data_IF_499050683840
#
_entry.id   IF_499050683840
#
_cell.length_a   1.000
_cell.length_b   1.000
_cell.length_c   1.000
_cell.angle_alpha   90.00
_cell.angle_beta   90.00
_cell.angle_gamma   90.00
#
_symmetry.space_group_name_H-M   'P 1'
#
loop_
_entity.id
_entity.type
_entity.pdbx_description
1 polymer ?
#
# COMPACT_ATOMS: atom_id res chain seq x y z
N UNK A 1 -5.87 -1.22 -15.71
CA UNK A 1 -5.43 -1.98 -14.95
C UNK A 1 -5.02 -3.61 -15.62
N UNK A 2 -4.84 -4.04 -16.81
CA UNK A 2 -4.74 -5.15 -17.84
C UNK A 2 -3.07 -5.37 -17.45
N UNK A 3 -2.33 -3.76 -17.74
CA UNK A 3 -0.95 -3.66 -17.61
C UNK A 3 0.11 -3.97 -16.41
N UNK A 4 -1.36 -4.13 -14.98
CA UNK A 4 -0.16 -4.13 -13.81
C UNK A 4 -0.60 -6.01 -13.71
N UNK A 5 -1.39 -6.18 -14.29
CA UNK A 5 -1.58 -7.97 -13.85
C UNK A 5 -0.89 -8.63 -15.42
N UNK A 6 -0.59 -8.20 -15.88
CA UNK A 6 0.31 -8.32 -17.17
C UNK A 6 1.65 -8.39 -16.44
N UNK A 7 2.11 -7.24 -16.12
CA UNK A 7 3.58 -7.03 -14.96
C UNK A 7 3.90 -7.95 -14.21
N UNK A 8 2.74 -8.32 -13.22
CA UNK A 8 2.88 -9.44 -12.11
C UNK A 8 2.72 -10.81 -12.54
N UNK A 9 2.15 -11.37 -13.81
CA UNK A 9 2.23 -12.31 -14.04
C UNK A 9 4.20 -12.98 -14.86
N UNK A 10 4.36 -11.38 -15.27
CA UNK A 10 5.91 -11.96 -16.21
C UNK A 10 6.55 -12.04 -15.14
N UNK A 11 6.75 -10.80 -14.18
CA UNK A 11 7.49 -11.34 -12.80
C UNK A 11 7.33 -12.97 -12.17
N UNK A 12 6.00 -13.41 -11.98
CA UNK A 12 6.19 -14.63 -11.61
C UNK A 12 6.62 -15.76 -12.69
N UNK A 13 6.31 -15.57 -13.81
CA UNK A 13 7.09 -16.20 -14.69
C UNK A 13 8.58 -16.50 -14.62
N UNK A 14 9.43 -14.87 -14.52
CA UNK A 14 10.48 -14.89 -14.01
C UNK A 14 11.23 -15.83 -12.86
N UNK A 15 10.37 -15.17 -11.78
CA UNK A 15 10.51 -15.54 -10.61
C UNK A 15 10.75 -17.50 -10.60
N UNK A 16 9.89 -18.00 -11.24
CA UNK A 16 9.44 -19.78 -11.61
C UNK A 16 10.53 -19.97 -12.36
N UNK A 17 10.83 -19.26 -13.67
CA UNK A 17 12.06 -20.12 -14.15
C UNK A 17 13.29 -19.88 -13.21
N UNK A 18 13.62 -18.65 -12.90
CA UNK A 18 14.70 -18.64 -12.02
C UNK A 18 15.37 -19.70 -11.03
N UNK A 19 13.91 -19.90 -10.24
CA UNK A 19 13.76 -21.20 -9.04
C UNK A 19 13.87 -22.51 -9.91
N UNK A 20 13.57 -22.66 -10.95
CA UNK A 20 13.70 -24.03 -11.70
C UNK A 20 15.01 -24.49 -11.88
N UNK A 21 15.74 -23.41 -13.37
CA UNK A 21 16.49 -23.13 -13.55
C UNK A 21 17.99 -23.05 -12.32
N UNK A 22 17.65 -22.07 -11.05
CA UNK A 22 19.03 -22.16 -10.70
C UNK A 22 18.70 -22.88 -9.07
N UNK A 23 18.43 -24.14 -9.54
CA UNK A 23 17.90 -25.22 -8.76
C UNK A 23 19.16 -26.25 -7.75
N UNK A 24 20.77 -25.21 -8.69
CA UNK A 24 22.10 -26.13 -7.93
C UNK A 24 22.02 -25.80 -6.48
N UNK A 25 22.51 -26.67 -5.88
CA UNK A 25 22.58 -26.84 -4.25
C UNK A 25 23.75 -25.99 -3.82
N UNK A 26 23.49 -24.46 -3.43
CA UNK A 26 24.42 -24.20 -3.17
C UNK A 26 25.02 -23.87 -1.43
N UNK A 27 26.02 -24.22 -1.01
CA UNK A 27 26.11 -23.81 0.37
C UNK A 27 26.59 -22.31 0.90
N UNK A 28 25.66 -22.03 2.01
CA UNK A 28 25.70 -20.54 2.38
C UNK A 28 26.62 -20.50 3.68
N UNK A 29 27.56 -19.83 3.66
CA UNK A 29 28.23 -19.84 5.05
C UNK A 29 27.81 -18.34 5.61
N UNK A 30 27.14 -18.13 6.96
CA UNK A 30 27.21 -16.65 7.44
C UNK A 30 27.55 -16.89 8.85
N UNK A 31 28.74 -16.04 8.99
CA UNK A 31 29.62 -16.31 10.19
C UNK A 31 30.10 -17.14 11.26
N UNK A 32 28.72 -17.65 12.12
CA UNK A 32 29.47 -19.06 12.20
C UNK A 32 28.13 -20.54 11.82
N UNK A 33 27.49 -19.83 11.24
CA UNK A 33 26.67 -20.95 10.57
C UNK A 33 27.04 -21.15 9.03
N UNK A 34 26.12 -22.77 8.90
CA UNK A 34 26.18 -22.84 7.60
C UNK A 34 25.17 -23.84 7.02
N UNK A 35 24.39 -23.28 6.15
CA UNK A 35 23.38 -23.86 5.23
C UNK A 35 23.96 -24.63 3.96
N UNK A 36 23.81 -25.80 4.16
CA UNK A 36 23.98 -26.72 3.12
C UNK A 36 22.48 -27.27 1.90
N UNK A 37 23.13 -27.25 0.81
CA UNK A 37 22.46 -27.89 -0.18
C UNK A 37 20.83 -26.78 -0.42
N UNK A 38 20.99 -25.84 -0.20
CA UNK A 38 19.86 -24.58 -0.18
C UNK A 38 19.51 -24.19 -1.71
N UNK A 39 18.97 -24.40 -2.52
CA UNK A 39 18.68 -23.58 -4.17
C UNK A 39 18.82 -22.29 -4.03
N UNK A 40 19.83 -21.69 -4.75
CA UNK A 40 20.10 -20.26 -4.49
C UNK A 40 18.35 -19.35 -4.49
N UNK A 41 17.73 -19.85 -5.65
CA UNK A 41 16.18 -19.36 -5.93
C UNK A 41 15.49 -18.80 -4.27
N UNK A 42 15.32 -20.28 -3.43
CA UNK A 42 14.80 -19.67 -2.42
C UNK A 42 15.43 -18.96 -1.45
N UNK A 43 16.97 -18.86 -1.60
CA UNK A 43 17.42 -17.52 -0.52
C UNK A 43 16.89 -16.45 -1.33
N UNK A 44 17.11 -16.11 -2.28
CA UNK A 44 16.70 -14.54 -3.28
C UNK A 44 15.23 -14.46 -3.24
N UNK A 45 14.41 -15.45 -3.15
CA UNK A 45 12.67 -15.36 -2.63
C UNK A 45 12.68 -14.48 -1.52
N UNK A 46 13.13 -15.62 -0.73
CA UNK A 46 13.24 -15.24 1.05
C UNK A 46 13.49 -13.75 1.18
N UNK A 47 14.71 -13.55 0.31
CA UNK A 47 15.50 -11.82 0.65
C UNK A 47 14.31 -11.32 0.32
N UNK A 48 14.36 -11.21 -0.84
CA UNK A 48 12.80 -10.50 -1.36
C UNK A 48 11.87 -10.30 -0.93
N UNK A 49 11.10 -11.16 -0.28
CA UNK A 49 9.76 -11.60 0.41
C UNK A 49 10.48 -10.59 2.18
N UNK A 50 10.99 -10.38 2.72
CA UNK A 50 11.81 -10.25 3.70
C UNK A 50 11.60 -8.57 3.60
N UNK A 51 12.18 -8.00 2.41
CA UNK A 51 12.23 -6.77 1.73
C UNK A 51 11.11 -5.87 1.69
N UNK A 52 10.23 -6.78 1.02
CA UNK A 52 8.69 -6.26 0.67
C UNK A 52 7.81 -6.50 2.13
N UNK A 53 8.02 -7.49 2.73
CA UNK A 53 7.48 -7.00 4.27
C UNK A 53 8.08 -5.57 5.05
N UNK A 54 9.54 -5.55 5.22
CA UNK A 54 9.97 -4.58 5.83
C UNK A 54 9.81 -3.34 5.38
N UNK A 55 10.12 -3.15 3.56
CA UNK A 55 9.74 -1.65 3.21
C UNK A 55 8.08 -1.59 3.09
N UNK A 56 7.41 -2.53 2.52
CA UNK A 56 5.67 -2.78 2.24
C UNK A 56 4.76 -2.21 3.40
N UNK A 57 4.82 -2.95 4.26
CA UNK A 57 4.00 -2.87 5.72
C UNK A 57 3.72 -1.48 6.00
N UNK A 58 5.19 -0.89 6.07
CA UNK A 58 5.16 0.51 6.82
C UNK A 58 4.55 1.56 5.94
N UNK A 59 4.63 1.41 4.90
CA UNK A 59 3.97 1.88 3.44
C UNK A 59 2.25 1.87 3.92
N UNK A 60 2.50 0.43 3.52
CA UNK A 60 0.68 0.28 3.76
C UNK A 60 0.17 0.87 4.95
N UNK A 61 0.92 0.71 6.13
CA UNK A 61 0.20 1.61 7.33
C UNK A 61 0.14 2.60 7.55
N UNK A 62 0.76 3.38 6.68
CA UNK A 62 0.99 4.38 6.56
C UNK A 62 -0.34 5.35 5.73
N UNK A 63 -0.09 4.43 4.41
CA UNK A 63 -1.48 4.87 3.15
C UNK A 63 -2.86 4.59 4.21
N UNK A 64 -2.87 3.87 5.05
CA UNK A 64 -4.49 3.76 5.52
C UNK A 64 -4.12 4.53 6.47
N UNK A 65 -3.49 4.95 7.56
CA UNK A 65 -3.58 6.26 8.29
C UNK A 65 -3.78 7.85 7.44
N UNK A 66 -3.22 7.93 6.10
CA UNK A 66 -3.75 9.08 5.75
C UNK A 66 -5.05 8.81 5.33
N UNK A 67 -5.25 7.93 4.94
CA UNK A 67 -6.92 7.92 4.42
C UNK A 67 -7.97 7.70 5.29
N UNK A 68 -7.75 7.16 6.41
CA UNK A 68 -8.41 7.16 8.15
C UNK A 68 -8.66 8.63 8.11
N UNK A 69 -7.07 9.86 8.21
CA UNK A 69 -7.14 11.20 8.75
C UNK A 69 -8.01 11.96 7.47
N UNK A 70 -8.06 11.25 6.15
CA UNK A 70 -8.53 12.32 4.83
C UNK A 70 -10.14 12.10 5.27
N UNK A 71 -10.77 10.80 5.52
CA UNK A 71 -12.11 10.64 5.79
C UNK A 71 -12.78 11.76 7.20
N UNK A 72 -11.63 11.61 8.23
CA UNK A 72 -11.99 12.09 9.13
C UNK A 72 -11.84 13.92 9.14
N UNK A 73 -11.51 14.37 8.41
CA UNK A 73 -11.20 15.51 7.99
C UNK A 73 -12.80 16.07 7.21
N UNK A 74 -13.10 15.12 6.34
CA UNK A 74 -14.40 15.54 5.40
C UNK A 74 -15.51 15.34 6.33
N UNK A 75 -15.50 14.11 7.41
CA UNK A 75 -16.32 14.33 8.61
C UNK A 75 -16.58 15.55 8.95
N UNK A 76 -15.66 16.25 9.41
CA UNK A 76 -16.09 17.36 10.46
C UNK A 76 -15.93 18.94 9.41
N UNK A 77 -15.69 18.23 7.83
CA UNK A 77 -16.10 19.57 7.15
C UNK A 77 -17.11 19.26 7.06
N UNK A 78 -18.13 18.43 6.83
CA UNK A 78 -19.57 18.28 6.50
C UNK A 78 -20.80 18.45 8.00
N UNK A 79 -19.97 18.50 9.04
CA UNK A 79 -20.40 18.79 10.70
C UNK A 79 -20.56 20.09 10.37
N UNK A 80 -19.04 20.48 10.04
CA UNK A 80 -19.31 22.29 10.32
C UNK A 80 -19.80 23.28 8.93
N UNK A 81 -20.12 22.54 7.95
CA UNK A 81 -20.98 23.30 7.15
C UNK A 81 -22.66 22.95 7.38
N UNK A 82 -22.88 21.86 8.25
CA UNK A 82 -24.07 21.89 8.28
C UNK A 82 -24.80 23.25 9.52
N UNK A 83 -23.71 23.39 10.28
CA UNK A 83 -24.54 24.77 11.24
C UNK A 83 -24.55 25.92 10.10
N UNK A 84 -24.18 25.93 9.55
CA UNK A 84 -23.80 27.58 8.81
C UNK A 84 -24.91 27.05 7.37
N UNK A 85 -24.80 25.88 6.87
CA UNK A 85 -26.72 25.77 6.26
C UNK A 85 -27.18 26.44 6.74
N UNK A 86 -27.48 25.65 8.05
CA UNK A 86 -28.88 26.11 8.66
C UNK A 86 -29.02 27.10 9.46
N UNK A 87 -28.04 27.97 9.52
CA UNK A 87 -27.93 29.40 10.07
C UNK A 87 -28.44 30.20 8.76
N UNK A 88 -27.77 30.03 7.30
CA UNK A 88 -27.78 30.67 6.57
C UNK A 88 -29.34 30.53 6.14
N UNK A 89 -30.18 29.59 6.19
CA UNK A 89 -30.93 28.88 5.36
C UNK A 89 -32.31 29.51 6.87
N UNK A 90 -31.76 29.88 8.63
CA UNK A 90 -32.41 30.58 9.19
C UNK A 90 -32.67 32.22 9.32
N UNK A 91 -31.62 32.19 7.95
CA UNK A 91 -31.70 33.94 8.19
C UNK A 91 -32.92 34.48 7.75
N UNK A 92 -34.15 35.09 8.12
CA UNK A 92 -35.02 35.17 7.12
C UNK A 92 -34.39 36.06 5.78
N UNK A 93 -35.70 35.63 4.79
CA UNK A 93 -35.50 36.49 3.27
C UNK A 93 -34.72 38.12 3.86
N UNK A 94 -33.53 38.04 2.77
CA UNK A 94 -33.22 39.31 2.65
C UNK A 94 -33.74 40.28 2.55
N UNK A 95 -33.89 40.84 3.36
CA UNK A 95 -34.73 42.43 3.22
C UNK A 95 -34.83 43.34 1.70
N UNK A 96 -36.42 43.76 1.89
CA UNK A 96 -36.54 43.28 0.57
C UNK A 96 -36.01 44.59 -0.44
N UNK A 97 -36.06 44.58 -1.34
CA UNK A 97 -35.86 45.85 -2.65
C UNK A 97 -36.82 46.76 -2.71
N UNK A 98 -37.01 47.36 -2.34
CA UNK A 98 -37.73 48.63 -2.40
C UNK A 98 -36.87 49.65 -3.39
N UNK A 99 -37.49 50.60 -4.27
CA UNK A 99 -37.55 51.14 -5.48
C UNK A 99 -35.90 52.22 -5.64
#
# INVERSE_FOLDING_TARGET
MALKYIAVAVVAVAITLFALQNSAPTSIRFVVWQLDAVPLATIILVSVALGLVLGGVPLLVERWRLRSRLRALESRLVEAETPLGDARDRAPGSPPTWP
#
